data_IF_534601473141
#
_entry.id   IF_534601473141
#
_cell.length_a   1.000
_cell.length_b   1.000
_cell.length_c   1.000
_cell.angle_alpha   90.00
_cell.angle_beta   90.00
_cell.angle_gamma   90.00
#
_symmetry.space_group_name_H-M   'P 1'
#
loop_
_entity.id
_entity.type
_entity.pdbx_description
1 polymer ?
#
# COMPACT_ATOMS: atom_id res chain seq x y z
N UNK A 1 -16.43 10.11 -33.07
CA UNK A 1 -16.62 10.47 -31.75
C UNK A 1 -14.75 9.49 -31.16
N UNK A 2 -13.25 9.94 -31.06
CA UNK A 2 -12.11 9.82 -31.05
C UNK A 2 -12.19 9.73 -29.24
N UNK A 3 -11.83 8.53 -28.84
CA UNK A 3 -11.63 8.58 -27.75
C UNK A 3 -10.17 9.08 -27.08
N UNK A 4 -10.05 9.74 -26.18
CA UNK A 4 -8.91 10.43 -26.11
C UNK A 4 -8.04 9.25 -25.44
N UNK A 5 -6.99 8.77 -26.09
CA UNK A 5 -6.24 7.52 -25.63
C UNK A 5 -5.14 8.65 -24.43
N UNK A 6 -5.60 8.31 -23.27
CA UNK A 6 -4.54 8.65 -21.93
C UNK A 6 -3.45 7.52 -22.08
N UNK A 7 -2.43 8.69 -22.00
CA UNK A 7 -0.70 8.11 -21.62
C UNK A 7 -0.80 7.42 -20.83
N UNK A 8 -0.38 6.14 -21.75
CA UNK A 8 0.57 4.59 -21.19
C UNK A 8 1.16 5.42 -19.84
N UNK A 9 0.99 4.89 -18.53
CA UNK A 9 2.49 4.90 -17.89
C UNK A 9 3.66 3.73 -18.01
N UNK A 10 5.29 4.87 -18.17
CA UNK A 10 6.16 3.91 -18.53
C UNK A 10 6.34 3.12 -17.00
N UNK A 11 7.46 2.35 -17.42
CA UNK A 11 7.89 1.11 -16.56
C UNK A 11 8.40 1.65 -15.23
N UNK A 12 9.17 2.97 -15.35
CA UNK A 12 9.92 3.83 -14.37
C UNK A 12 8.63 4.76 -13.17
N UNK A 13 7.46 4.98 -13.69
CA UNK A 13 6.26 5.90 -13.24
C UNK A 13 5.72 4.59 -12.37
N UNK A 14 5.57 3.42 -12.73
CA UNK A 14 4.82 2.25 -12.15
C UNK A 14 6.25 2.00 -10.78
N UNK A 15 7.25 1.67 -11.12
CA UNK A 15 8.20 1.16 -10.35
C UNK A 15 8.16 2.77 -9.47
N UNK A 16 8.43 3.95 -9.40
CA UNK A 16 8.35 4.95 -8.91
C UNK A 16 6.76 4.81 -7.95
N UNK A 17 5.99 4.50 -8.19
CA UNK A 17 4.87 4.37 -7.51
C UNK A 17 4.76 3.16 -6.25
N UNK A 18 5.29 2.35 -6.63
CA UNK A 18 5.23 1.42 -5.45
C UNK A 18 6.93 1.75 -4.73
N UNK A 19 7.85 2.18 -5.28
CA UNK A 19 8.85 2.93 -4.47
C UNK A 19 7.79 3.62 -3.36
N UNK A 20 7.46 4.71 -3.56
CA UNK A 20 6.66 5.75 -2.79
C UNK A 20 5.80 5.40 -1.72
N UNK A 21 5.14 3.98 -2.04
CA UNK A 21 4.77 3.10 -1.23
C UNK A 21 5.23 2.17 -0.25
N UNK A 22 6.20 1.57 -0.47
CA UNK A 22 6.89 1.21 0.57
C UNK A 22 7.68 1.75 1.48
N UNK A 23 8.41 2.87 0.86
CA UNK A 23 8.88 4.09 2.14
C UNK A 23 7.79 4.72 2.86
N UNK A 24 6.58 4.78 2.49
CA UNK A 24 5.35 5.43 3.06
C UNK A 24 5.39 4.31 4.25
N UNK A 25 5.19 2.99 3.98
CA UNK A 25 4.55 1.85 5.05
C UNK A 25 5.61 2.12 5.62
N UNK A 26 6.84 1.88 5.18
CA UNK A 26 8.60 1.59 6.24
C UNK A 26 8.07 2.56 7.09
N UNK A 27 8.16 3.92 6.41
CA UNK A 27 7.78 4.93 8.05
C UNK A 27 7.13 5.35 8.93
N UNK A 28 5.82 4.78 8.37
CA UNK A 28 4.40 4.60 9.08
C UNK A 28 4.69 3.21 10.37
N UNK A 29 5.93 1.84 9.42
CA UNK A 29 6.06 1.31 10.84
C UNK A 29 7.08 1.61 11.62
N UNK A 30 7.72 1.89 11.36
CA UNK A 30 9.18 2.68 11.98
C UNK A 30 8.40 3.98 13.22
N UNK A 31 8.15 5.11 12.53
CA UNK A 31 7.37 6.10 13.14
C UNK A 31 6.30 5.80 14.38
N UNK A 32 5.26 4.53 14.17
CA UNK A 32 4.64 3.54 14.65
C UNK A 32 4.87 3.01 16.14
N UNK A 33 6.33 2.45 15.32
CA UNK A 33 7.52 1.77 16.71
C UNK A 33 7.73 2.36 17.66
N UNK A 34 8.50 3.84 17.34
CA UNK A 34 9.26 4.89 17.88
C UNK A 34 7.74 5.77 18.70
N UNK A 35 6.76 5.82 18.44
CA UNK A 35 5.92 6.91 19.18
C UNK A 35 4.81 5.35 19.80
N UNK A 36 4.36 4.88 19.47
CA UNK A 36 2.97 3.90 20.13
C UNK A 36 3.62 3.07 20.67
N UNK A 37 4.57 2.35 20.56
CA UNK A 37 5.92 1.66 21.45
C UNK A 37 5.58 -0.09 21.22
N UNK A 38 5.47 -1.14 21.85
CA UNK A 38 5.30 -2.47 21.23
C UNK A 38 3.68 -3.32 21.82
N UNK A 39 2.46 -2.22 22.52
CA UNK A 39 1.44 -2.44 22.69
C UNK A 39 0.48 -2.88 21.61
N UNK A 40 0.19 -3.73 22.24
CA UNK A 40 -1.24 -4.82 21.25
C UNK A 40 -2.59 -4.67 21.67
N UNK A 41 -3.52 -4.24 20.71
CA UNK A 41 -5.06 -4.17 20.80
C UNK A 41 -5.42 -2.54 20.62
N UNK A 42 -6.59 -2.14 21.12
CA UNK A 42 -7.57 -1.11 21.02
C UNK A 42 -6.83 0.11 22.10
N UNK A 43 -5.84 0.93 22.03
CA UNK A 43 -5.88 2.37 22.68
C UNK A 43 -5.87 3.43 21.79
N UNK A 44 -6.64 4.30 23.13
CA UNK A 44 -6.73 5.71 21.72
C UNK A 44 -5.69 6.43 22.01
N UNK A 45 -4.87 6.35 22.94
CA UNK A 45 -3.63 7.33 23.14
C UNK A 45 -2.44 7.28 22.03
N UNK A 46 -2.58 5.45 21.52
CA UNK A 46 -1.04 5.64 20.32
C UNK A 46 -1.93 5.75 19.15
N UNK A 47 -1.24 6.56 18.70
CA UNK A 47 -1.60 7.41 17.34
C UNK A 47 -0.01 8.19 16.61
N UNK A 48 -0.50 7.96 15.47
CA UNK A 48 0.71 9.09 14.38
C UNK A 48 -0.46 9.44 13.74
N UNK A 49 -0.29 11.16 14.27
CA UNK A 49 -1.46 11.89 13.31
C UNK A 49 -3.17 11.32 13.41
N UNK A 50 -3.75 11.18 12.14
CA UNK A 50 -4.83 10.41 12.16
C UNK A 50 -4.84 8.63 11.96
N UNK A 51 -3.39 8.64 12.02
CA UNK A 51 -3.57 6.41 11.83
C UNK A 51 -3.43 6.34 13.68
N UNK A 52 -4.37 5.10 13.80
CA UNK A 52 -4.19 4.37 15.17
C UNK A 52 -2.38 3.68 15.18
N UNK A 53 -1.62 3.19 16.02
CA UNK A 53 -0.59 2.06 16.22
C UNK A 53 -1.00 1.33 17.01
N UNK A 54 0.04 0.08 17.00
CA UNK A 54 -0.18 -0.92 17.54
C UNK A 54 1.10 -1.70 17.20
N UNK A 55 1.16 -2.91 17.76
CA UNK A 55 3.10 -3.44 17.19
C UNK A 55 2.38 -3.80 16.14
N UNK A 56 0.85 -4.83 16.29
CA UNK A 56 0.64 -5.85 15.44
C UNK A 56 0.52 -5.16 13.95
N UNK A 57 -0.23 -3.75 13.68
CA UNK A 57 0.35 -3.00 12.61
C UNK A 57 1.23 -2.40 12.59
N UNK A 58 1.84 -2.07 13.44
CA UNK A 58 3.62 -1.70 12.64
C UNK A 58 4.57 -2.47 12.58
N UNK A 59 4.15 -3.62 12.58
CA UNK A 59 4.79 -5.23 12.10
C UNK A 59 4.66 -4.61 10.74
N UNK A 60 3.23 -5.17 10.04
CA UNK A 60 2.52 -5.04 8.72
C UNK A 60 2.64 -4.10 7.72
N UNK A 61 2.98 -2.87 8.67
CA UNK A 61 3.10 -1.83 7.41
C UNK A 61 5.08 -1.69 7.67
N UNK A 62 5.86 -2.35 8.87
CA UNK A 62 7.06 -2.71 8.37
C UNK A 62 7.33 -3.54 7.21
N UNK A 63 6.46 -4.33 7.31
CA UNK A 63 6.67 -5.45 6.43
C UNK A 63 6.50 -5.79 4.99
N UNK A 64 5.32 -4.53 4.62
CA UNK A 64 4.64 -4.00 3.75
C UNK A 64 6.02 -3.48 3.18
N UNK A 65 6.54 -2.63 3.43
CA UNK A 65 7.35 -1.45 3.40
C UNK A 65 8.54 -2.50 2.29
N UNK A 66 9.07 -2.97 3.28
CA UNK A 66 10.24 -3.80 3.20
C UNK A 66 10.03 -4.72 1.52
N UNK A 67 8.62 -5.32 1.75
CA UNK A 67 8.09 -5.76 0.56
C UNK A 67 8.27 -5.00 -0.50
N UNK A 68 8.10 -3.76 -0.59
CA UNK A 68 7.50 -2.63 -1.52
C UNK A 68 8.83 -1.87 -2.10
N UNK A 69 9.94 -2.09 -0.95
CA UNK A 69 11.06 -1.54 -1.57
C UNK A 69 11.99 -2.60 -2.28
N UNK A 70 11.56 -4.03 -2.04
CA UNK A 70 12.25 -5.41 -2.74
C UNK A 70 11.73 -5.13 -4.10
N UNK A 71 10.05 -4.56 -4.36
CA UNK A 71 9.34 -5.24 -5.69
C UNK A 71 10.03 -4.64 -6.79
N UNK A 72 10.56 -3.42 -6.31
CA UNK A 72 11.10 -2.37 -7.20
C UNK A 72 12.59 -3.17 -8.31
N UNK A 73 12.54 -4.14 -7.99
CA UNK A 73 13.44 -4.66 -8.56
C UNK A 73 13.35 -4.70 -10.01
N UNK A 74 12.40 -5.69 -10.53
CA UNK A 74 11.86 -5.85 -11.84
C UNK A 74 10.05 -5.72 -12.40
N UNK A 75 9.91 -5.63 -13.40
CA UNK A 75 8.38 -5.64 -13.32
C UNK A 75 7.46 -6.48 -12.93
N UNK A 76 8.06 -7.60 -13.20
CA UNK A 76 7.48 -9.27 -12.45
C UNK A 76 6.83 -8.72 -11.50
N UNK A 77 7.82 -8.11 -10.68
CA UNK A 77 8.05 -8.10 -9.13
C UNK A 77 6.96 -6.93 -9.09
N UNK A 78 6.97 -5.78 -9.47
CA UNK A 78 6.27 -4.35 -9.14
C UNK A 78 4.57 -4.96 -9.64
N UNK A 79 4.61 -6.00 -10.69
CA UNK A 79 3.43 -6.72 -10.97
C UNK A 79 2.67 -7.37 -9.68
N UNK A 80 3.52 -8.39 -8.99
CA UNK A 80 3.23 -8.88 -7.96
C UNK A 80 3.15 -7.98 -6.75
N UNK A 81 3.55 -7.05 -6.09
CA UNK A 81 3.38 -5.90 -5.20
C UNK A 81 2.11 -5.54 -5.69
N UNK A 82 1.23 -5.29 -6.82
CA UNK A 82 0.64 -4.60 -7.17
C UNK A 82 -0.59 -5.54 -6.95
N UNK A 83 -0.53 -6.93 -7.34
CA UNK A 83 -2.24 -7.93 -6.80
C UNK A 83 -2.05 -7.69 -5.88
N UNK A 84 -0.88 -8.44 -5.08
CA UNK A 84 -0.37 -8.58 -3.44
C UNK A 84 -1.25 -7.44 -2.68
N UNK A 85 -0.54 -6.36 -2.89
CA UNK A 85 -1.39 -4.79 -2.69
C UNK A 85 -2.93 -4.85 -2.60
N UNK A 86 -3.44 -5.33 -3.84
CA UNK A 86 -4.88 -5.32 -4.07
C UNK A 86 -5.83 -5.88 -3.14
N UNK A 87 -5.35 -7.09 -3.38
CA UNK A 87 -5.88 -8.46 -2.48
C UNK A 87 -5.77 -8.09 -0.68
N UNK A 88 -4.64 -7.73 -0.48
CA UNK A 88 -3.96 -7.76 0.76
C UNK A 88 -4.98 -6.85 1.45
N UNK A 89 -4.74 -4.93 1.25
CA UNK A 89 -5.32 -3.91 1.28
C UNK A 89 -6.79 -4.43 1.13
N UNK A 90 -7.24 -4.99 0.26
CA UNK A 90 -8.94 -5.07 -0.07
C UNK A 90 -8.92 -5.70 1.35
N UNK A 91 -8.88 -6.49 2.06
CA UNK A 91 -8.93 -7.82 3.09
C UNK A 91 -8.84 -6.74 4.74
N UNK A 92 -7.36 -6.16 4.38
CA UNK A 92 -7.56 -5.28 5.78
C UNK A 92 -8.10 -4.41 5.57
N UNK A 93 -8.68 -3.04 5.19
CA UNK A 93 -9.09 -2.11 4.21
C UNK A 93 -10.97 -2.56 4.60
N UNK A 94 -11.69 -3.99 4.67
CA UNK A 94 -12.50 -4.36 5.38
C UNK A 94 -12.61 -4.73 6.77
N UNK A 95 -11.81 -5.69 7.39
CA UNK A 95 -11.19 -5.77 8.69
C UNK A 95 -11.33 -4.18 9.46
N UNK A 96 -10.59 -3.29 9.04
CA UNK A 96 -10.43 -1.64 8.99
C UNK A 96 -11.98 -0.94 9.39
N UNK A 97 -12.81 -1.43 8.50
CA UNK A 97 -14.22 -0.45 8.10
C UNK A 97 -14.81 -1.83 9.59
N UNK A 98 -14.78 -3.03 9.84
CA UNK A 98 -15.42 -3.13 11.30
C UNK A 98 -14.87 -3.31 12.05
N UNK A 99 -13.66 -2.81 12.47
CA UNK A 99 -12.77 -2.39 13.53
C UNK A 99 -13.32 -1.12 14.06
N UNK A 100 -13.58 -0.12 13.09
CA UNK A 100 -13.82 1.37 13.25
C UNK A 100 -15.13 1.74 14.06
N UNK A 101 -15.90 0.30 13.31
CA UNK A 101 -17.70 0.69 13.41
C UNK A 101 -18.55 -0.22 14.40
N UNK A 102 -17.91 -1.72 14.68
CA UNK A 102 -18.40 -2.34 15.53
C UNK A 102 -18.31 -2.36 16.76
N UNK A 103 -17.03 -2.59 17.15
CA UNK A 103 -16.56 -2.59 18.72
C UNK A 103 -15.12 -2.41 18.68
N UNK A 104 -14.51 -1.85 20.06
CA UNK A 104 -12.95 -2.27 20.16
C UNK A 104 -12.49 -3.26 20.64
N UNK A 105 -13.69 -4.18 21.07
CA UNK A 105 -13.05 -5.60 21.31
C UNK A 105 -12.77 -6.07 19.85
N UNK A 106 -13.11 -6.25 18.84
CA UNK A 106 -13.01 -6.58 17.48
C UNK A 106 -11.46 -5.93 16.98
N UNK A 107 -11.14 -4.79 17.77
CA UNK A 107 -10.11 -3.64 17.18
C UNK A 107 -8.98 -4.21 17.32
N UNK A 108 -8.21 -5.13 17.22
CA UNK A 108 -6.85 -5.98 17.43
C UNK A 108 -5.82 -4.82 17.23
N UNK A 109 -6.04 -4.41 15.94
CA UNK A 109 -4.92 -3.84 15.60
C UNK A 109 -4.56 -2.29 16.03
N UNK A 110 -6.13 -2.01 16.51
CA UNK A 110 -6.08 -0.12 16.88
C UNK A 110 -6.31 0.80 15.90
N UNK A 111 -6.66 0.13 14.49
CA UNK A 111 -7.48 0.90 13.51
C UNK A 111 -8.27 1.85 13.71
N UNK A 112 -7.94 2.72 13.03
CA UNK A 112 -8.93 4.58 13.45
C UNK A 112 -9.03 4.50 11.71
N UNK A 113 -10.17 5.63 11.51
CA UNK A 113 -10.60 6.35 10.22
C UNK A 113 -9.44 6.65 9.37
N UNK A 114 -8.55 7.40 10.05
CA UNK A 114 -7.75 7.17 8.88
C UNK A 114 -6.86 6.24 8.08
N UNK A 115 -6.51 5.19 9.43
CA UNK A 115 -5.79 3.67 8.55
C UNK A 115 -6.96 3.22 7.60
N UNK A 116 -8.47 3.64 7.62
CA UNK A 116 -8.99 2.63 6.66
C UNK A 116 -9.75 3.65 5.48
N UNK A 117 -9.08 5.14 5.52
CA UNK A 117 -9.10 5.69 4.20
C UNK A 117 -7.93 5.08 3.33
N UNK A 118 -6.47 5.48 4.45
CA UNK A 118 -5.11 4.98 3.83
C UNK A 118 -5.26 3.17 3.36
N UNK A 119 -5.76 2.51 3.39
CA UNK A 119 -6.03 1.19 3.22
C UNK A 119 -6.65 1.17 1.54
N UNK A 120 -8.16 1.66 1.70
CA UNK A 120 -9.01 2.01 0.53
C UNK A 120 -8.16 2.46 -0.90
N UNK A 121 -7.09 3.58 -0.75
CA UNK A 121 -6.49 4.15 -1.01
C UNK A 121 -5.49 3.13 -2.14
N UNK A 122 -4.51 2.50 -0.58
CA UNK A 122 -3.47 1.49 -1.22
C UNK A 122 -4.00 0.27 -2.02
N UNK A 123 -5.43 -0.14 -1.69
CA UNK A 123 -5.76 -1.36 -2.65
C UNK A 123 -5.87 -0.75 -3.84
N UNK A 124 -6.26 0.48 -4.36
CA UNK A 124 -6.79 1.15 -6.00
C UNK A 124 -5.75 1.39 -6.44
N UNK A 125 -4.62 1.84 -5.41
CA UNK A 125 -3.16 1.92 -5.90
C UNK A 125 -2.28 0.74 -6.45
N UNK A 126 -2.62 -0.28 -5.58
CA UNK A 126 -2.21 -2.04 -6.03
C UNK A 126 -2.94 -2.30 -7.98
N UNK A 127 -4.06 -2.22 -7.45
CA UNK A 127 -4.40 -2.43 -8.54
C UNK A 127 -4.21 -1.62 -9.77
N UNK A 128 -4.43 -0.58 -9.46
CA UNK A 128 -4.06 0.50 -10.98
C UNK A 128 -2.21 -0.09 -11.41
N UNK A 129 -1.85 -0.76 -10.11
CA UNK A 129 -0.42 -1.04 -10.45
C UNK A 129 -0.27 -2.27 -11.25
N UNK A 130 -1.15 -2.89 -11.07
CA UNK A 130 -1.17 -4.63 -11.40
C UNK A 130 -1.46 -4.81 -12.54
N UNK A 131 -2.96 -3.40 -12.98
CA UNK A 131 -3.77 -3.60 -14.25
C UNK A 131 -3.22 -2.86 -15.90
N UNK A 132 -2.36 -1.42 -14.98
CA UNK A 132 -1.56 -0.28 -16.04
C UNK A 132 -1.07 -1.18 -17.07
N UNK A 133 -1.07 -0.58 -18.43
CA UNK A 133 -0.77 -1.19 -19.76
C UNK A 133 0.88 -0.44 -19.67
N UNK A 134 1.66 -1.79 -20.22
CA UNK A 134 3.16 -1.01 -20.18
C UNK A 134 3.51 -0.47 -21.48
N UNK A 135 4.26 0.68 -21.85
CA UNK A 135 4.97 1.19 -23.09
C UNK A 135 6.02 0.22 -23.46
N UNK A 136 5.66 -0.90 -24.24
CA UNK A 136 6.88 -1.35 -24.99
C UNK A 136 7.99 -0.29 -25.62
N UNK A 137 9.52 -0.94 -25.09
CA UNK A 137 10.44 0.01 -26.32
C UNK A 137 10.04 0.39 -27.78
N UNK A 138 10.20 1.15 -28.57
CA UNK A 138 10.08 1.31 -29.41
C UNK A 138 10.56 -0.09 -30.32
N UNK A 139 10.08 -0.95 -31.26
CA UNK A 139 10.70 -1.69 -31.95
C UNK A 139 11.93 -1.07 -32.92
N UNK A 140 13.12 -1.16 -32.41
CA UNK A 140 14.07 -1.13 -32.98
C UNK A 140 13.79 -1.59 -34.81
N UNK A 141 13.33 -0.92 -35.54
CA UNK A 141 13.19 -1.09 -36.84
C UNK A 141 14.30 -2.11 -37.33
N UNK A 142 14.48 -2.88 -37.89
CA UNK A 142 15.67 -3.45 -38.21
C UNK A 142 15.69 -2.55 -40.01
N UNK A 143 16.48 -1.95 -39.73
CA UNK A 143 16.80 -1.48 -41.36
C UNK A 143 17.89 -2.15 -42.10
N UNK A 144 17.35 -2.64 -43.20
CA UNK A 144 18.03 -3.43 -44.53
C UNK A 144 18.63 -4.34 -43.74
#
# INVERSE_FOLDING_TARGET
MRIPVLPHPGAATLRAVVLVLGLWYLALGIVGFAVGGTGMGADVSRSVWLFGTSALLNIGHTGVGVLGLAATRSEATVRAFGWLGFFGFTGVFAYSVLAVTLSPLGNLANMRPGNVWLYAATALLGLFVCVAPLRGSPATDPAT
#
